data_IF_894558834076
#
_entry.id   IF_894558834076
#
_cell.length_a   1.000
_cell.length_b   1.000
_cell.length_c   1.000
_cell.angle_alpha   90.00
_cell.angle_beta   90.00
_cell.angle_gamma   90.00
#
_symmetry.space_group_name_H-M   'P 1'
#
loop_
_entity.id
_entity.type
_entity.pdbx_description
1 polymer ?
#
# COMPACT_ATOMS: atom_id res chain seq x y z
N UNK A 1 6.41 13.92 -2.30
CA UNK A 1 5.59 12.80 -2.19
C UNK A 1 6.07 12.12 -0.95
N UNK A 2 5.38 12.31 -0.07
CA UNK A 2 6.10 11.42 1.15
C UNK A 2 5.86 9.98 1.17
N UNK A 3 6.93 9.25 1.31
CA UNK A 3 6.94 7.77 2.10
C UNK A 3 7.09 7.46 2.76
N UNK A 4 5.91 7.02 3.65
CA UNK A 4 6.34 6.44 4.89
C UNK A 4 6.40 5.17 5.43
N UNK A 5 7.70 4.31 5.73
CA UNK A 5 7.87 2.97 6.08
C UNK A 5 7.60 2.98 7.31
N UNK A 6 6.11 2.11 7.64
CA UNK A 6 5.91 1.80 8.65
C UNK A 6 6.08 0.20 8.72
N UNK A 7 6.92 0.05 10.00
CA UNK A 7 7.19 -1.67 10.38
C UNK A 7 6.28 -1.93 11.52
N UNK A 8 5.14 -0.87 12.30
CA UNK A 8 4.85 -1.20 13.35
C UNK A 8 3.34 -1.48 13.32
N UNK A 9 3.36 -2.91 13.73
CA UNK A 9 2.32 -3.99 13.24
C UNK A 9 0.71 -3.76 13.76
N UNK A 10 0.87 -2.73 14.91
CA UNK A 10 -0.31 -1.74 15.43
C UNK A 10 -0.97 -0.94 14.22
N UNK A 11 -0.40 -0.54 13.71
CA UNK A 11 -0.39 0.67 12.16
C UNK A 11 -0.74 -0.15 11.43
N UNK A 12 -0.11 -1.51 10.78
CA UNK A 12 -0.40 -1.80 9.39
C UNK A 12 -1.93 -2.47 10.01
N UNK A 13 -2.10 -3.31 10.88
CA UNK A 13 -3.76 -3.63 11.54
C UNK A 13 -4.76 -2.80 11.38
N UNK A 14 -4.79 -1.24 11.76
CA UNK A 14 -5.21 -0.21 11.86
C UNK A 14 -5.27 0.21 10.59
N UNK A 15 -4.87 -0.05 9.57
CA UNK A 15 -4.90 0.14 8.18
C UNK A 15 -6.26 -0.61 7.30
N UNK A 16 -6.10 -1.77 8.00
CA UNK A 16 -7.30 -2.79 7.77
C UNK A 16 -6.32 -4.23 6.64
N UNK A 17 -4.82 -3.95 6.84
CA UNK A 17 -4.04 -5.19 6.07
C UNK A 17 -4.05 -6.05 6.95
N UNK A 18 -4.12 -7.38 6.39
CA UNK A 18 -4.73 -8.30 7.43
C UNK A 18 -3.17 -8.70 7.16
N UNK A 19 -2.91 -8.96 5.96
CA UNK A 19 -1.93 -9.87 5.08
C UNK A 19 -1.04 -8.86 4.51
N UNK A 20 0.43 -8.73 4.82
CA UNK A 20 1.52 -8.03 4.09
C UNK A 20 2.24 -8.87 3.59
N UNK A 21 2.67 -8.47 2.23
CA UNK A 21 3.43 -6.97 1.86
C UNK A 21 2.23 -6.25 1.57
N UNK A 22 1.68 -4.97 1.75
CA UNK A 22 0.76 -4.22 1.76
C UNK A 22 1.81 -2.91 0.78
N UNK A 23 0.59 -2.29 0.18
CA UNK A 23 0.93 -1.56 -0.61
C UNK A 23 -0.06 -0.04 -0.43
N UNK A 24 -0.49 1.03 0.17
CA UNK A 24 -2.00 2.13 0.20
C UNK A 24 -0.98 3.16 -0.58
N UNK A 25 -2.00 3.76 -1.23
CA UNK A 25 -1.87 5.00 -2.00
C UNK A 25 -3.07 5.58 -1.91
N UNK A 26 -2.84 7.12 -1.44
CA UNK A 26 -3.70 8.64 -0.98
C UNK A 26 -4.44 7.57 0.23
N UNK A 27 -3.44 7.36 1.19
CA UNK A 27 -5.08 6.31 2.06
C UNK A 27 -5.96 5.23 1.55
N UNK A 28 -5.85 4.63 0.59
CA UNK A 28 -6.43 3.58 0.01
C UNK A 28 -5.48 2.51 -0.25
N UNK A 29 -5.69 1.01 0.49
CA UNK A 29 -5.19 -0.26 0.13
C UNK A 29 -5.21 -0.09 -1.58
N UNK A 30 -3.90 -0.42 -1.88
CA UNK A 30 -4.06 -0.79 -3.44
C UNK A 30 -3.91 -1.77 -3.74
N UNK A 31 -2.60 -2.71 -3.26
CA UNK A 31 -2.52 -3.87 -3.01
C UNK A 31 -2.29 -4.35 -1.56
N UNK A 32 -2.17 -5.76 -1.01
CA UNK A 32 -2.49 -6.56 0.04
C UNK A 32 -2.37 -8.18 -0.27
N UNK A 33 -0.92 -8.71 0.65
CA UNK A 33 -0.73 -10.18 0.12
C UNK A 33 0.40 -10.58 -1.00
N UNK A 34 0.41 -9.29 -1.98
CA UNK A 34 1.57 -9.15 -2.93
C UNK A 34 1.72 -8.12 -3.34
N UNK A 35 3.26 -8.52 -4.07
CA UNK A 35 4.21 -7.15 -4.25
C UNK A 35 3.79 -6.63 -5.82
N UNK A 36 3.24 -5.63 -5.69
CA UNK A 36 2.58 -5.05 -7.20
C UNK A 36 3.91 -4.38 -8.24
N UNK A 37 4.32 -5.33 -9.45
CA UNK A 37 4.94 -4.73 -10.43
C UNK A 37 5.53 -3.50 -10.58
N UNK A 38 6.49 -3.03 -10.97
CA UNK A 38 6.62 -1.61 -11.44
C UNK A 38 5.34 -0.92 -12.06
N UNK A 39 5.31 -1.96 -13.44
CA UNK A 39 3.88 -1.00 -14.22
C UNK A 39 2.33 -1.08 -13.68
N UNK A 40 2.21 -2.16 -12.39
CA UNK A 40 1.53 -2.07 -11.57
C UNK A 40 1.18 -0.83 -11.02
N UNK A 41 2.56 -0.96 -10.45
CA UNK A 41 2.10 0.40 -9.21
C UNK A 41 2.13 1.43 -9.91
N UNK A 42 2.54 2.05 -10.99
CA UNK A 42 1.91 3.35 -11.88
C UNK A 42 1.14 3.57 -12.48
N UNK A 43 0.67 1.94 -12.69
CA UNK A 43 -1.46 2.40 -13.07
C UNK A 43 -1.88 2.38 -11.77
N UNK A 44 -1.37 1.78 -10.75
CA UNK A 44 -2.37 2.15 -9.15
C UNK A 44 -2.35 3.70 -9.09
N UNK A 45 -0.99 4.75 -9.23
CA UNK A 45 -0.36 5.72 -8.94
C UNK A 45 -1.78 6.19 -9.76
N UNK A 46 -1.61 6.46 -11.50
CA UNK A 46 -2.52 7.02 -11.86
C UNK A 46 -4.51 6.76 -11.56
N UNK A 47 -4.31 5.58 -11.32
CA UNK A 47 -5.66 5.41 -11.08
C UNK A 47 -6.03 5.97 -9.70
N UNK A 48 -4.95 6.36 -8.55
CA UNK A 48 -5.33 6.73 -7.37
C UNK A 48 -5.52 8.42 -7.57
N UNK A 49 -4.67 9.19 -8.71
CA UNK A 49 -4.88 10.43 -8.59
C UNK A 49 -6.27 11.32 -9.05
#
# INVERSE_FOLDING_TARGET
ANIIYVTDYMEIVKTGLMRTPGLMINGKIASYGRVPSSDEVKKLIEAAK
#
